data_IF_037321862093
#
_entry.id   IF_037321862093
#
_cell.length_a   1.000
_cell.length_b   1.000
_cell.length_c   1.000
_cell.angle_alpha   90.00
_cell.angle_beta   90.00
_cell.angle_gamma   90.00
#
_symmetry.space_group_name_H-M   'P 1'
#
loop_
_entity.id
_entity.type
_entity.pdbx_description
1 polymer ?
#
# COMPACT_ATOMS: atom_id res chain seq x y z
N UNK A 1 -55.63 -13.69 -11.93
CA UNK A 1 -56.01 -14.01 -10.82
C UNK A 1 -54.67 -14.18 -10.02
N UNK A 2 -55.15 -13.45 -8.62
CA UNK A 2 -54.82 -13.32 -7.37
C UNK A 2 -54.37 -14.03 -6.96
N UNK A 3 -53.24 -12.74 -6.03
CA UNK A 3 -52.41 -12.27 -5.16
C UNK A 3 -52.97 -13.23 -3.61
N UNK A 4 -52.39 -13.72 -2.87
CA UNK A 4 -52.53 -13.25 -1.24
C UNK A 4 -50.84 -13.08 -0.32
N UNK A 5 -50.54 -11.96 -0.34
CA UNK A 5 -50.33 -11.00 0.93
C UNK A 5 -50.19 -12.08 2.28
N UNK A 6 -48.92 -12.41 2.96
CA UNK A 6 -48.89 -12.44 4.31
C UNK A 6 -47.79 -11.63 4.63
N UNK A 7 -48.72 -10.93 5.99
CA UNK A 7 -47.77 -10.19 6.65
C UNK A 7 -47.48 -11.23 7.98
N UNK A 8 -46.32 -11.16 8.84
CA UNK A 8 -46.22 -11.47 9.77
C UNK A 8 -45.48 -10.29 10.66
N UNK A 9 -45.66 -10.35 11.81
CA UNK A 9 -45.49 -8.99 13.00
C UNK A 9 -44.06 -9.04 13.50
N UNK A 10 -43.70 -7.43 13.84
CA UNK A 10 -43.05 -7.17 15.10
C UNK A 10 -43.50 -7.30 16.19
N UNK A 11 -42.39 -8.08 16.71
CA UNK A 11 -42.33 -7.65 18.15
C UNK A 11 -41.35 -7.13 18.97
N UNK A 12 -42.18 -5.80 19.99
CA UNK A 12 -41.15 -5.53 20.75
C UNK A 12 -40.45 -6.09 21.75
N UNK A 13 -39.56 -6.57 22.41
CA UNK A 13 -39.05 -6.26 23.49
C UNK A 13 -38.26 -5.42 24.30
N UNK A 14 -39.24 -4.45 24.86
CA UNK A 14 -38.86 -3.83 26.17
C UNK A 14 -38.49 -4.36 27.53
N UNK A 15 -36.73 -3.95 27.59
CA UNK A 15 -36.40 -4.46 28.95
C UNK A 15 -36.15 -3.27 29.40
N UNK A 16 -36.82 -3.25 30.37
CA UNK A 16 -37.02 -2.14 31.83
C UNK A 16 -35.69 -1.83 32.79
N UNK A 17 -35.41 -0.89 33.08
CA UNK A 17 -34.17 -0.51 33.77
C UNK A 17 -34.90 -0.61 35.13
N UNK A 18 -33.96 -1.14 35.95
CA UNK A 18 -33.78 -1.18 37.73
C UNK A 18 -33.00 -0.32 38.55
N UNK A 19 -33.04 0.79 38.38
CA UNK A 19 -32.11 1.64 39.22
C UNK A 19 -31.77 1.13 40.53
N UNK A 20 -30.26 1.00 41.39
CA UNK A 20 -29.86 1.07 42.48
C UNK A 20 -28.82 2.18 42.86
N UNK A 21 -29.47 3.33 43.54
CA UNK A 21 -28.80 4.43 43.66
C UNK A 21 -28.14 3.77 45.55
N UNK A 22 -26.89 3.90 45.83
CA UNK A 22 -25.95 3.93 46.71
C UNK A 22 -25.27 4.93 47.13
N UNK A 23 -25.39 6.26 47.56
CA UNK A 23 -25.06 7.03 48.57
C UNK A 23 -24.38 6.76 49.05
N UNK A 24 -23.18 6.92 48.90
CA UNK A 24 -22.18 7.11 50.02
C UNK A 24 -20.95 8.46 49.82
N UNK A 25 -20.42 9.36 50.69
CA UNK A 25 -19.75 10.13 51.06
C UNK A 25 -18.60 10.41 51.33
N UNK A 26 -18.34 11.83 51.46
CA UNK A 26 -17.31 12.50 51.00
C UNK A 26 -16.18 12.00 52.24
N UNK A 27 -15.03 12.08 51.62
CA UNK A 27 -13.72 11.91 52.13
C UNK A 27 -12.39 12.60 51.58
N UNK A 28 -12.25 13.54 51.63
CA UNK A 28 -10.92 14.51 50.91
C UNK A 28 -9.87 13.77 52.30
N UNK A 29 -8.86 13.53 51.87
CA UNK A 29 -7.25 13.90 52.18
C UNK A 29 -6.76 14.04 51.52
N UNK A 30 -6.04 15.01 51.40
CA UNK A 30 -4.85 15.43 50.58
C UNK A 30 -3.59 14.62 51.43
N UNK A 31 -2.99 14.03 50.73
CA UNK A 31 -1.31 13.61 51.03
C UNK A 31 -1.00 13.64 49.74
N UNK A 32 0.13 15.39 50.15
CA UNK A 32 1.46 15.24 48.86
C UNK A 32 2.47 14.37 49.52
N UNK A 33 2.97 13.43 48.75
CA UNK A 33 4.08 12.58 49.06
C UNK A 33 4.78 13.06 47.45
N UNK A 34 5.57 13.33 47.76
CA UNK A 34 6.64 13.50 46.72
C UNK A 34 7.66 11.95 46.88
N UNK A 35 7.33 11.24 45.99
CA UNK A 35 7.75 9.76 46.20
C UNK A 35 8.59 10.08 44.68
N UNK A 36 9.83 9.58 45.03
CA UNK A 36 11.04 9.14 44.53
C UNK A 36 10.64 8.57 42.76
N UNK A 37 10.78 9.21 41.92
CA UNK A 37 10.67 8.61 40.39
C UNK A 37 12.43 8.02 40.28
N UNK A 38 12.09 6.39 39.88
CA UNK A 38 12.96 5.55 39.54
C UNK A 38 13.49 6.44 38.47
N UNK A 39 14.47 6.61 37.88
CA UNK A 39 15.29 7.03 36.46
C UNK A 39 14.98 5.31 35.59
N UNK A 40 14.17 5.21 34.80
CA UNK A 40 14.02 4.00 33.83
C UNK A 40 12.73 3.47 33.69
N UNK A 41 11.79 4.11 34.12
CA UNK A 41 10.72 3.89 33.16
C UNK A 41 10.21 3.65 31.81
N UNK A 42 10.26 2.58 30.74
CA UNK A 42 10.33 2.84 29.66
C UNK A 42 9.09 3.11 29.08
N UNK A 43 7.83 3.16 29.80
CA UNK A 43 6.75 4.35 29.22
C UNK A 43 6.80 5.54 28.98
N UNK A 44 8.22 5.92 28.86
CA UNK A 44 8.54 7.77 28.69
C UNK A 44 9.15 7.64 27.70
N UNK A 45 9.41 7.02 26.66
CA UNK A 45 10.23 6.36 25.45
C UNK A 45 9.38 6.10 24.19
N UNK A 46 7.71 6.09 24.30
CA UNK A 46 7.22 6.32 23.18
C UNK A 46 7.34 7.60 22.29
N UNK A 47 7.96 7.75 20.80
CA UNK A 47 8.19 9.08 20.56
C UNK A 47 6.90 9.63 20.49
N UNK A 48 6.52 11.12 20.87
CA UNK A 48 5.45 11.64 20.73
C UNK A 48 5.15 12.25 19.09
N UNK A 49 4.30 11.59 18.50
CA UNK A 49 4.33 11.42 17.12
C UNK A 49 3.31 11.94 17.12
N UNK A 50 2.75 12.63 16.20
CA UNK A 50 1.85 13.42 15.62
C UNK A 50 2.02 13.49 13.80
N UNK A 51 0.64 13.28 13.49
CA UNK A 51 0.01 13.41 12.04
C UNK A 51 -0.43 14.83 11.74
N UNK A 52 0.72 16.31 11.14
CA UNK A 52 0.44 17.37 10.85
C UNK A 52 0.14 17.57 9.26
N UNK A 53 -0.94 17.77 9.48
CA UNK A 53 -1.32 18.48 7.76
C UNK A 53 0.03 19.94 7.25
N UNK A 54 0.27 18.89 6.24
CA UNK A 54 0.98 20.19 5.34
C UNK A 54 0.72 20.69 4.04
N UNK A 55 0.88 21.57 3.62
CA UNK A 55 0.34 21.84 2.23
C UNK A 55 -1.14 22.58 2.16
N UNK A 56 -1.48 23.04 3.07
CA UNK A 56 -3.07 23.64 3.51
C UNK A 56 -3.40 23.92 2.73
N UNK A 57 -3.38 24.66 1.31
CA UNK A 57 -3.81 24.90 -0.08
C UNK A 57 -3.76 24.05 -0.36
N UNK A 58 -3.77 23.00 -0.68
CA UNK A 58 -3.44 21.98 -1.37
C UNK A 58 -4.77 20.89 -1.16
N UNK A 59 -5.54 20.14 -1.64
CA UNK A 59 -6.13 19.38 -1.86
C UNK A 59 -6.55 18.37 -3.31
N UNK A 60 -6.53 17.27 -2.97
CA UNK A 60 -6.32 16.57 -4.48
C UNK A 60 -7.69 15.74 -3.77
N UNK A 61 -7.69 14.89 -5.15
CA UNK A 61 -9.11 14.21 -5.76
C UNK A 61 -8.71 12.38 -5.34
N UNK A 62 -9.28 12.09 -4.52
CA UNK A 62 -9.11 10.19 -3.92
C UNK A 62 -7.52 10.52 -4.20
N UNK A 63 -6.58 10.96 -3.40
CA UNK A 63 -5.13 10.77 -3.37
C UNK A 63 -4.88 9.30 -3.11
N UNK A 64 -4.02 8.58 -3.99
CA UNK A 64 -3.49 7.23 -3.89
C UNK A 64 -2.20 6.86 -3.70
N UNK A 65 -1.14 7.89 -3.88
CA UNK A 65 0.06 7.53 -3.90
C UNK A 65 0.55 9.67 -3.78
N UNK A 66 1.86 9.62 -3.16
CA UNK A 66 2.82 10.76 -3.24
C UNK A 66 4.22 10.32 -3.18
N UNK A 67 4.80 10.77 -4.39
CA UNK A 67 6.14 10.46 -4.20
C UNK A 67 7.35 11.42 -4.97
N UNK A 68 8.03 11.98 -4.82
CA UNK A 68 8.90 12.71 -5.56
C UNK A 68 9.94 11.76 -6.23
N UNK A 69 10.01 12.80 -7.64
CA UNK A 69 11.46 11.92 -9.02
C UNK A 69 12.67 12.29 -8.32
N UNK A 70 13.28 10.81 -8.75
CA UNK A 70 15.13 10.86 -8.42
C UNK A 70 15.64 12.92 -8.95
N UNK A 71 16.22 13.32 -7.98
CA UNK A 71 16.86 14.24 -8.16
C UNK A 71 16.12 15.46 -8.22
N UNK A 72 14.95 15.61 -7.64
CA UNK A 72 13.97 16.62 -7.64
C UNK A 72 13.10 17.04 -6.13
N UNK A 73 13.01 17.91 -6.07
CA UNK A 73 12.17 18.38 -4.76
C UNK A 73 10.58 18.16 -5.26
N UNK A 74 10.02 18.06 -6.28
CA UNK A 74 8.35 18.36 -6.62
C UNK A 74 8.10 17.09 -6.39
N UNK A 75 7.09 16.96 -5.39
CA UNK A 75 6.07 16.07 -5.33
C UNK A 75 5.04 15.86 -6.35
N UNK A 76 4.66 14.47 -6.67
CA UNK A 76 3.99 14.42 -7.30
C UNK A 76 2.49 13.55 -6.49
N UNK A 77 1.40 13.61 -6.39
CA UNK A 77 0.47 12.97 -6.02
C UNK A 77 -0.53 12.25 -7.33
N UNK A 78 -0.87 11.12 -7.09
CA UNK A 78 -1.61 10.10 -7.96
C UNK A 78 -3.15 10.36 -7.44
N UNK A 79 -4.12 11.04 -8.49
CA UNK A 79 -5.37 10.83 -7.88
C UNK A 79 -6.46 10.16 -8.25
N UNK A 80 -6.59 8.83 -8.39
CA UNK A 80 -7.32 7.60 -8.49
C UNK A 80 -8.02 7.74 -9.68
N UNK A 81 -9.02 8.97 -10.32
CA UNK A 81 -9.77 8.95 -11.11
C UNK A 81 -8.80 9.24 -12.56
N UNK A 82 -7.81 9.86 -12.79
CA UNK A 82 -6.59 8.92 -13.66
C UNK A 82 -5.72 10.48 -13.62
N UNK A 83 -5.54 11.36 -12.64
CA UNK A 83 -4.71 12.33 -13.09
C UNK A 83 -3.59 12.36 -12.20
N UNK A 84 -2.49 12.79 -12.34
CA UNK A 84 -1.71 13.52 -11.30
C UNK A 84 -0.49 14.74 -11.39
N UNK A 85 -1.00 14.94 -10.28
CA UNK A 85 -0.71 16.42 -9.72
C UNK A 85 0.71 16.53 -9.39
N UNK A 86 1.02 17.47 -9.60
CA UNK A 86 2.85 18.02 -8.99
C UNK A 86 2.76 19.20 -8.67
N UNK A 87 3.43 19.30 -7.40
CA UNK A 87 3.97 20.70 -7.04
C UNK A 87 5.48 20.60 -6.29
N UNK A 88 5.49 21.87 -5.89
CA UNK A 88 7.22 22.00 -5.48
C UNK A 88 7.25 21.57 -3.85
N UNK A 89 8.42 21.41 -3.46
CA UNK A 89 8.39 21.05 -2.11
C UNK A 89 9.03 22.49 -1.66
N UNK A 90 7.78 23.38 -1.04
CA UNK A 90 8.50 24.74 -0.32
C UNK A 90 7.52 24.63 0.77
N UNK A 91 7.10 25.62 1.31
CA UNK A 91 6.44 26.21 2.48
C UNK A 91 5.25 26.77 1.98
N UNK A 92 4.55 25.82 2.73
CA UNK A 92 2.78 26.20 1.65
C UNK A 92 2.83 26.62 0.02
N UNK A 93 2.93 25.55 -0.60
CA UNK A 93 2.58 25.79 -1.74
C UNK A 93 0.87 26.34 -2.55
N UNK A 94 0.93 27.56 -2.95
CA UNK A 94 0.13 27.88 -3.26
C UNK A 94 -0.91 26.67 -4.43
N UNK A 95 -0.17 26.18 -5.17
CA UNK A 95 -0.99 25.93 -6.64
C UNK A 95 -0.36 24.62 -7.09
N UNK A 96 -0.89 23.44 -7.20
CA UNK A 96 -0.81 22.09 -8.04
C UNK A 96 -1.35 22.41 -9.27
N UNK A 97 0.09 21.71 -10.20
CA UNK A 97 0.02 21.70 -11.60
C UNK A 97 -0.90 20.21 -12.21
N UNK A 98 -1.33 20.29 -12.88
CA UNK A 98 -1.97 18.67 -13.79
C UNK A 98 -0.78 18.44 -14.42
N UNK A 99 0.04 17.12 -14.17
CA UNK A 99 1.03 16.54 -14.46
C UNK A 99 0.71 15.38 -16.07
N UNK A 100 -0.06 14.92 -15.42
CA UNK A 100 -1.01 13.72 -16.66
C UNK A 100 -2.21 13.95 -16.57
N UNK A 101 -2.93 13.58 -17.39
CA UNK A 101 -4.54 13.52 -17.71
C UNK A 101 -4.71 12.35 -18.52
N UNK A 102 -5.18 11.25 -18.13
CA UNK A 102 -5.52 9.82 -18.43
C UNK A 102 -7.25 9.38 -18.35
N UNK A 103 -7.66 10.61 -17.76
CA UNK A 103 -8.89 10.04 -17.08
C UNK A 103 -10.17 9.44 -18.20
N UNK A 104 -9.64 9.71 -19.38
CA UNK A 104 -10.31 9.08 -20.88
C UNK A 104 -10.43 7.89 -21.06
N UNK A 105 -9.31 7.21 -20.29
CA UNK A 105 -8.79 5.70 -19.93
C UNK A 105 -8.69 4.94 -18.80
N UNK A 106 -8.88 5.60 -17.95
CA UNK A 106 -8.74 4.89 -16.79
C UNK A 106 -10.61 4.17 -16.51
N UNK A 107 -10.44 2.98 -16.43
CA UNK A 107 -11.78 2.64 -15.27
C UNK A 107 -11.19 2.61 -13.83
N UNK A 108 -12.28 3.43 -13.45
CA UNK A 108 -12.17 3.34 -11.92
C UNK A 108 -13.66 3.44 -11.18
N UNK A 109 -13.94 3.54 -10.02
CA UNK A 109 -13.36 3.17 -8.54
C UNK A 109 -13.37 2.37 -7.92
N UNK A 110 -13.63 2.22 -7.00
CA UNK A 110 -13.37 0.48 -5.68
C UNK A 110 -11.19 0.42 -5.57
N UNK A 111 -11.05 -0.01 -5.64
CA UNK A 111 -9.58 -0.47 -5.74
C UNK A 111 -9.31 -0.46 -7.54
N UNK A 112 -10.09 -0.56 -8.31
CA UNK A 112 -9.21 0.10 -9.70
C UNK A 112 -9.00 1.73 -9.73
N UNK A 113 -8.12 2.22 -11.00
CA UNK A 113 -7.83 3.49 -11.20
C UNK A 113 -6.45 3.48 -11.51
N UNK A 114 -6.22 4.80 -11.79
CA UNK A 114 -4.69 4.74 -11.49
C UNK A 114 -3.75 4.68 -10.64
N UNK A 115 -2.89 3.71 -10.11
CA UNK A 115 -2.64 2.91 -8.98
C UNK A 115 -1.38 3.14 -9.01
N UNK A 116 -0.40 3.45 -9.66
CA UNK A 116 1.12 3.57 -9.73
C UNK A 116 2.00 4.49 -10.56
N UNK A 117 3.12 5.13 -9.88
CA UNK A 117 3.36 6.06 -10.51
C UNK A 117 5.16 5.90 -9.91
N UNK A 118 6.14 5.66 -11.26
CA UNK A 118 7.53 5.44 -11.02
C UNK A 118 8.48 6.63 -12.09
N UNK A 119 9.53 7.05 -11.53
CA UNK A 119 10.14 7.62 -12.65
C UNK A 119 11.85 6.83 -12.62
N UNK A 120 11.83 6.59 -14.41
CA UNK A 120 13.57 6.27 -14.34
C UNK A 120 14.51 6.76 -13.52
N UNK A 121 15.30 5.63 -13.13
CA UNK A 121 16.52 6.04 -11.66
C UNK A 121 17.50 7.29 -12.03
N UNK A 122 17.73 7.18 -13.32
CA UNK A 122 18.09 8.53 -14.20
C UNK A 122 17.64 9.38 -14.73
N UNK A 123 16.47 9.68 -14.02
CA UNK A 123 15.20 10.88 -14.26
C UNK A 123 15.91 12.26 -13.86
N UNK A 124 16.29 13.40 -14.54
CA UNK A 124 15.66 13.84 -15.69
C UNK A 124 15.99 13.79 -17.17
N UNK A 125 17.45 12.65 -17.01
CA UNK A 125 18.67 12.52 -17.97
C UNK A 125 17.91 11.41 -19.09
N UNK A 126 17.20 10.86 -18.62
CA UNK A 126 16.27 9.75 -19.48
C UNK A 126 14.72 9.84 -18.49
N UNK A 127 14.33 10.48 -19.73
CA UNK A 127 12.98 11.64 -19.36
C UNK A 127 11.88 11.06 -19.08
N UNK A 128 11.73 9.52 -18.49
CA UNK A 128 10.43 8.45 -18.99
C UNK A 128 9.99 8.63 -17.32
N UNK A 129 9.06 8.41 -17.49
CA UNK A 129 7.82 7.68 -16.00
C UNK A 129 7.24 6.53 -16.37
N UNK A 130 6.61 5.71 -15.50
CA UNK A 130 6.31 4.60 -15.36
C UNK A 130 4.64 4.79 -14.49
N UNK A 131 3.55 4.56 -15.26
CA UNK A 131 2.76 4.48 -14.66
C UNK A 131 1.50 3.28 -14.69
N UNK A 132 0.63 3.33 -13.65
CA UNK A 132 0.32 1.54 -13.45
C UNK A 132 -1.28 2.40 -13.55
N UNK A 133 -2.50 1.52 -14.35
CA UNK A 133 -3.79 2.17 -14.29
C UNK A 133 -4.64 1.20 -14.75
N UNK A 134 -5.78 0.96 -14.49
CA UNK A 134 -7.05 -0.34 -15.15
C UNK A 134 -7.72 0.56 -16.19
N UNK A 135 -7.95 -0.27 -17.42
CA UNK A 135 -8.99 0.23 -18.30
C UNK A 135 -10.12 -0.99 -18.13
N UNK A 136 -11.24 -0.24 -18.44
CA UNK A 136 -12.33 -1.40 -19.04
C UNK A 136 -12.00 -2.43 -20.05
N UNK A 137 -12.08 -3.70 -19.07
CA UNK A 137 -11.84 -4.88 -19.89
C UNK A 137 -13.25 -5.63 -21.13
N UNK A 138 -13.05 -6.17 -21.54
CA UNK A 138 -13.66 -7.02 -23.00
C UNK A 138 -15.16 -7.10 -22.79
N UNK A 139 -15.42 -8.22 -21.27
CA UNK A 139 -16.26 -8.41 -20.98
C UNK A 139 -16.59 -8.58 -19.48
N UNK A 140 -17.55 -9.27 -18.99
CA UNK A 140 -17.48 -9.53 -17.57
C UNK A 140 -16.96 -10.73 -16.98
N UNK A 141 -16.34 -11.47 -17.48
CA UNK A 141 -15.29 -12.29 -17.17
C UNK A 141 -13.61 -11.74 -17.01
N UNK A 142 -13.66 -10.57 -17.42
CA UNK A 142 -12.64 -9.67 -17.14
C UNK A 142 -12.89 -8.10 -17.21
N UNK A 143 -13.61 -7.93 -16.30
CA UNK A 143 -14.49 -6.53 -16.34
C UNK A 143 -13.04 -5.56 -16.55
N UNK A 144 -11.49 -5.44 -15.67
CA UNK A 144 -10.75 -4.82 -16.35
C UNK A 144 -9.50 -5.46 -16.97
N UNK A 145 -8.46 -4.57 -17.47
CA UNK A 145 -6.87 -4.92 -17.71
C UNK A 145 -6.21 -3.63 -16.92
N UNK A 146 -5.35 -4.29 -16.29
CA UNK A 146 -4.16 -3.90 -16.14
C UNK A 146 -3.61 -3.40 -16.64
N UNK A 147 -2.84 -2.23 -16.77
CA UNK A 147 -1.78 -1.27 -17.57
C UNK A 147 -0.12 -0.97 -16.99
N UNK A 148 0.76 -1.54 -17.61
CA UNK A 148 1.89 -0.86 -17.24
C UNK A 148 2.31 0.38 -18.24
N UNK A 149 2.64 1.50 -18.19
CA UNK A 149 2.65 1.93 -19.53
C UNK A 149 4.22 2.97 -19.12
N UNK A 150 4.81 3.04 -20.20
CA UNK A 150 5.71 4.11 -20.18
C UNK A 150 5.18 5.57 -20.94
N UNK A 151 5.49 6.50 -19.81
CA UNK A 151 5.28 7.82 -20.42
C UNK A 151 6.72 8.58 -20.66
N UNK A 152 6.71 9.66 -21.51
CA UNK A 152 7.83 10.42 -21.91
C UNK A 152 7.79 12.58 -21.11
N UNK A 153 8.14 12.83 -20.31
CA UNK A 153 8.48 14.39 -20.82
C UNK A 153 9.16 14.99 -21.14
N UNK A 154 9.21 15.92 -21.49
CA UNK A 154 10.13 17.14 -22.35
C UNK A 154 10.46 18.20 -21.45
N UNK A 155 10.13 18.10 -20.27
CA UNK A 155 10.40 19.31 -19.38
C UNK A 155 10.67 19.22 -18.31
N UNK A 156 11.63 18.12 -17.48
CA UNK A 156 12.07 17.73 -16.40
C UNK A 156 10.63 17.18 -15.47
N UNK A 157 9.96 16.69 -16.34
CA UNK A 157 8.51 16.48 -14.95
C UNK A 157 7.88 17.16 -14.72
N UNK A 158 7.41 18.23 -15.43
CA UNK A 158 6.59 19.14 -15.13
C UNK A 158 5.19 19.00 -16.18
N UNK A 159 5.24 18.17 -16.76
CA UNK A 159 4.44 17.04 -17.03
C UNK A 159 4.90 16.26 -18.06
N UNK A 160 3.72 14.82 -18.29
CA UNK A 160 3.75 14.07 -19.39
C UNK A 160 3.41 14.44 -20.39
N UNK A 161 3.77 13.73 -21.71
CA UNK A 161 2.83 13.23 -22.60
C UNK A 161 2.01 12.65 -23.15
N UNK A 162 0.80 12.71 -22.82
CA UNK A 162 -0.38 11.58 -22.64
C UNK A 162 -0.55 10.72 -24.17
N UNK A 163 0.22 11.68 -25.29
CA UNK A 163 0.07 11.11 -26.31
C UNK A 163 1.45 9.94 -26.70
N UNK A 164 2.41 10.36 -25.58
CA UNK A 164 3.58 9.14 -25.60
C UNK A 164 3.40 7.99 -24.91
N UNK A 165 2.30 7.44 -24.66
CA UNK A 165 2.16 6.68 -24.15
C UNK A 165 2.28 5.06 -24.74
N UNK A 166 3.67 4.25 -24.27
CA UNK A 166 4.03 2.86 -24.47
C UNK A 166 3.18 1.76 -23.77
N UNK A 167 2.81 1.23 -23.56
CA UNK A 167 2.14 0.07 -22.38
C UNK A 167 3.35 -1.16 -23.20
N UNK A 168 3.92 -1.75 -21.94
CA UNK A 168 4.81 -2.70 -21.61
C UNK A 168 4.46 -3.88 -21.52
N UNK A 169 3.32 -3.88 -19.76
CA UNK A 169 3.06 -5.52 -19.59
C UNK A 169 1.27 -5.01 -19.72
N UNK A 170 0.27 -5.66 -20.23
CA UNK A 170 -0.95 -5.38 -19.75
C UNK A 170 -1.04 -7.25 -19.13
N UNK A 171 -1.99 -6.68 -17.43
CA UNK A 171 -2.75 -8.00 -17.17
C UNK A 171 -4.53 -7.96 -17.15
N UNK A 172 -4.70 -9.24 -17.66
CA UNK A 172 -6.48 -9.28 -17.61
C UNK A 172 -6.80 -9.63 -15.72
N UNK A 173 -8.06 -8.88 -15.40
CA UNK A 173 -8.37 -8.87 -13.87
C UNK A 173 -9.65 -9.69 -13.68
N UNK A 174 -9.68 -10.95 -13.44
CA UNK A 174 -10.74 -11.53 -13.26
C UNK A 174 -12.05 -10.53 -12.42
N UNK A 175 -11.76 -9.93 -11.32
CA UNK A 175 -12.96 -8.75 -10.59
C UNK A 175 -12.09 -7.48 -10.54
N UNK A 176 -12.79 -6.65 -9.98
CA UNK A 176 -12.90 -5.21 -9.70
C UNK A 176 -11.97 -4.81 -8.65
N UNK A 177 -11.28 -5.73 -8.07
CA UNK A 177 -10.72 -5.71 -6.84
C UNK A 177 -9.06 -6.43 -6.97
N UNK A 178 -8.53 -6.19 -5.42
CA UNK A 178 -7.40 -7.03 -5.26
C UNK A 178 -6.32 -6.53 -6.89
N UNK A 179 -6.74 -5.08 -7.19
CA UNK A 179 -5.65 -4.62 -8.34
C UNK A 179 -3.97 -4.67 -8.23
N UNK A 180 -4.12 -4.24 -6.95
CA UNK A 180 -2.64 -4.05 -6.50
C UNK A 180 -2.26 -3.02 -7.26
N UNK A 181 -1.20 -2.98 -8.34
CA UNK A 181 -1.23 -2.02 -8.97
C UNK A 181 0.25 -0.72 -8.55
N UNK A 182 0.68 -1.23 -7.33
CA UNK A 182 1.89 -0.26 -6.62
C UNK A 182 2.96 -0.58 -7.53
N UNK A 183 4.21 0.36 -8.04
CA UNK A 183 4.87 0.23 -9.02
C UNK A 183 6.30 1.10 -8.70
N UNK A 184 7.75 0.44 -8.61
CA UNK A 184 8.92 1.66 -7.77
C UNK A 184 9.87 0.84 -8.83
N UNK A 185 10.76 1.85 -8.78
CA UNK A 185 12.45 0.68 -9.47
C UNK A 185 13.03 0.29 -7.87
N UNK A 186 13.36 -0.52 -7.89
CA UNK A 186 14.64 -1.35 -7.04
C UNK A 186 15.73 -0.69 -6.57
N UNK A 187 16.76 -0.57 -6.14
CA UNK A 187 18.12 -0.40 -5.80
C UNK A 187 18.94 -1.04 -6.68
N UNK A 188 18.39 -1.97 -7.85
CA UNK A 188 18.97 -2.90 -9.01
C UNK A 188 19.34 -2.19 -10.09
N UNK A 189 17.87 -1.30 -9.93
CA UNK A 189 17.87 -0.55 -11.33
C UNK A 189 16.55 -1.15 -12.11
N UNK A 190 15.72 -2.11 -11.79
CA UNK A 190 14.92 -2.69 -12.23
C UNK A 190 13.54 -2.38 -11.91
N UNK A 191 12.52 -2.25 -12.95
CA UNK A 191 11.15 -1.78 -12.36
C UNK A 191 10.15 -3.09 -11.83
N UNK A 192 9.94 -2.88 -10.52
CA UNK A 192 9.20 -3.58 -9.62
C UNK A 192 7.45 -3.23 -9.98
N UNK A 193 6.72 -4.32 -10.09
CA UNK A 193 5.31 -4.57 -9.81
C UNK A 193 4.47 -5.44 -9.32
N UNK A 194 3.65 -4.97 -7.79
CA UNK A 194 3.06 -5.61 -7.49
C UNK A 194 1.12 -5.96 -7.68
N UNK A 195 0.95 -6.74 -8.16
CA UNK A 195 -0.37 -6.88 -8.20
C UNK A 195 -0.90 -8.50 -7.46
N UNK A 196 -2.14 -7.85 -6.84
CA UNK A 196 -3.19 -9.10 -6.11
C UNK A 196 -3.35 -10.00 -7.23
N UNK A 197 -4.11 -10.71 -6.10
CA UNK A 197 -5.02 -11.99 -6.36
C UNK A 197 -5.91 -12.25 -7.58
N UNK A 198 -6.44 -11.09 -8.08
CA UNK A 198 -7.31 -10.87 -8.88
C UNK A 198 -8.69 -10.38 -8.60
N UNK A 199 -8.58 -10.60 -6.98
CA UNK A 199 -9.97 -10.75 -6.56
C UNK A 199 -11.03 -11.69 -6.22
N UNK A 200 -12.03 -11.39 -5.48
CA UNK A 200 -13.17 -11.71 -4.56
C UNK A 200 -12.84 -12.22 -3.79
N UNK A 201 -13.49 -12.89 -2.51
CA UNK A 201 -12.92 -13.70 -1.46
C UNK A 201 -12.49 -15.05 -2.12
N UNK A 202 -11.27 -15.45 -1.27
CA UNK A 202 -10.57 -16.56 -0.62
C UNK A 202 -10.03 -17.05 -2.12
N UNK A 203 -9.73 -16.28 -3.27
CA UNK A 203 -8.45 -16.61 -4.30
C UNK A 203 -9.28 -18.03 -5.19
N UNK A 204 -10.75 -17.62 -5.55
CA UNK A 204 -11.73 -19.08 -6.24
C UNK A 204 -10.48 -19.28 -7.03
N UNK A 205 -9.61 -18.62 -7.91
CA UNK A 205 -8.76 -19.46 -9.04
C UNK A 205 -7.80 -19.65 -8.72
N UNK A 206 -7.32 -19.87 -7.36
CA UNK A 206 -6.10 -20.24 -7.06
C UNK A 206 -4.57 -19.15 -7.72
N UNK A 207 -5.24 -18.19 -8.28
CA UNK A 207 -3.76 -16.88 -9.12
C UNK A 207 -2.75 -17.17 -8.17
N UNK A 208 -2.84 -16.39 -6.83
CA UNK A 208 -1.52 -16.25 -6.05
C UNK A 208 -0.36 -17.63 -5.44
N UNK A 209 -1.30 -18.55 -5.88
CA UNK A 209 -0.11 -19.95 -5.78
C UNK A 209 0.27 -20.64 -6.95
N UNK A 210 -0.45 -19.93 -7.80
CA UNK A 210 -0.25 -20.36 -9.62
C UNK A 210 1.25 -19.38 -10.23
N UNK A 211 2.38 -20.09 -10.22
CA UNK A 211 3.20 -19.22 -11.13
C UNK A 211 3.33 -19.34 -12.14
N UNK A 212 2.38 -19.80 -12.82
CA UNK A 212 2.33 -19.52 -14.51
C UNK A 212 1.29 -18.16 -14.59
N UNK A 213 0.67 -17.62 -14.02
CA UNK A 213 -0.29 -16.72 -13.89
C UNK A 213 1.02 -15.42 -13.18
N UNK A 214 0.82 -13.98 -13.63
CA UNK A 214 1.34 -12.78 -12.79
C UNK A 214 -0.03 -12.24 -12.04
N UNK A 215 -0.76 -12.63 -11.48
CA UNK A 215 -1.87 -12.20 -10.44
C UNK A 215 -1.08 -12.90 -9.32
N UNK A 216 -1.24 -12.43 -7.84
CA UNK A 216 -0.95 -12.74 -6.47
C UNK A 216 0.70 -12.38 -6.56
N UNK A 217 1.33 -11.73 -7.43
CA UNK A 217 3.10 -11.98 -7.56
C UNK A 217 3.34 -10.22 -7.25
N UNK A 218 4.69 -10.08 -7.11
CA UNK A 218 5.51 -9.09 -6.95
C UNK A 218 6.58 -9.89 -8.25
N UNK A 219 6.24 -8.71 -9.22
CA UNK A 219 6.81 -8.78 -10.64
C UNK A 219 7.91 -8.07 -10.73
N UNK A 220 9.16 -8.43 -11.33
CA UNK A 220 10.33 -7.86 -11.54
C UNK A 220 10.64 -7.49 -13.21
N UNK A 221 11.01 -6.34 -13.60
CA UNK A 221 11.08 -6.16 -15.36
C UNK A 221 12.31 -5.52 -15.47
N UNK A 222 13.29 -5.23 -16.49
CA UNK A 222 14.52 -4.54 -16.89
C UNK A 222 13.42 -3.70 -18.43
N UNK A 223 13.68 -2.61 -17.65
CA UNK A 223 12.74 -1.73 -18.89
C UNK A 223 13.54 -0.67 -19.92
N UNK A 224 14.69 -0.88 -19.83
CA UNK A 224 15.85 -0.43 -20.29
C UNK A 224 16.40 -1.34 -21.64
N UNK A 225 15.23 -1.46 -22.56
CA UNK A 225 15.66 -2.28 -23.62
C UNK A 225 15.12 -1.05 -24.89
N UNK A 226 15.89 -1.60 -26.33
CA UNK A 226 15.42 -0.73 -27.14
C UNK A 226 14.22 -1.10 -27.90
N UNK A 227 13.01 -0.47 -28.43
CA UNK A 227 11.80 -1.08 -29.37
C UNK A 227 12.59 -1.81 -30.83
N UNK A 228 11.62 -2.96 -30.99
CA UNK A 228 10.37 -3.24 -30.72
C UNK A 228 10.10 -4.04 -29.32
N UNK A 229 11.15 -4.02 -28.47
CA UNK A 229 11.07 -5.06 -27.11
C UNK A 229 10.11 -4.20 -26.29
N UNK A 230 9.01 -4.86 -25.21
CA UNK A 230 8.44 -3.26 -24.42
C UNK A 230 9.13 -3.50 -22.86
N UNK A 231 9.83 -4.54 -22.63
CA UNK A 231 11.16 -4.83 -21.12
C UNK A 231 12.01 -6.26 -21.87
N UNK A 232 12.88 -6.62 -20.97
CA UNK A 232 13.26 -7.84 -20.48
C UNK A 232 13.73 -8.34 -19.30
N UNK A 233 13.64 -9.51 -19.15
CA UNK A 233 13.66 -10.33 -18.15
C UNK A 233 15.04 -10.51 -17.43
N UNK A 234 15.40 -9.91 -16.25
CA UNK A 234 16.34 -9.76 -15.43
C UNK A 234 17.03 -11.07 -14.83
N UNK A 235 18.48 -11.59 -15.49
CA UNK A 235 19.12 -12.70 -15.55
C UNK A 235 18.58 -13.72 -14.65
N UNK A 236 18.45 -12.86 -13.28
CA UNK A 236 18.52 -13.59 -11.93
C UNK A 236 17.15 -13.22 -11.21
N UNK A 237 16.27 -13.29 -11.93
CA UNK A 237 14.60 -14.21 -11.67
C UNK A 237 14.50 -15.28 -11.19
N UNK A 238 14.13 -15.37 -10.51
CA UNK A 238 13.82 -17.03 -10.05
C UNK A 238 13.25 -18.00 -11.08
N UNK A 239 12.18 -17.50 -12.77
CA UNK A 239 11.78 -18.37 -13.36
C UNK A 239 12.67 -17.51 -14.86
N UNK A 240 13.61 -16.94 -14.88
CA UNK A 240 14.13 -16.22 -16.08
C UNK A 240 14.84 -16.81 -17.34
N UNK A 241 15.20 -18.28 -16.84
CA UNK A 241 14.79 -19.56 -18.09
C UNK A 241 13.82 -19.56 -18.95
N UNK A 242 12.78 -19.65 -18.90
CA UNK A 242 11.53 -19.83 -19.05
C UNK A 242 11.45 -18.41 -20.14
N UNK A 243 10.79 -19.70 -21.17
CA UNK A 243 10.14 -18.17 -22.12
C UNK A 243 9.12 -17.75 -22.10
N UNK A 244 8.50 -18.12 -20.90
CA UNK A 244 6.89 -17.58 -20.64
C UNK A 244 6.38 -18.27 -19.86
N UNK A 245 5.25 -17.80 -19.31
CA UNK A 245 3.82 -18.73 -18.59
C UNK A 245 3.86 -19.85 -19.15
N UNK A 246 3.48 -19.98 -20.20
CA UNK A 246 2.55 -20.95 -20.46
C UNK A 246 3.74 -22.51 -21.02
N UNK A 247 2.89 -23.38 -20.55
CA UNK A 247 4.01 -24.73 -20.47
C UNK A 247 5.35 -24.70 -19.93
N UNK A 248 5.40 -24.20 -18.63
CA UNK A 248 6.56 -23.67 -17.97
C UNK A 248 6.28 -24.15 -16.38
N UNK A 249 7.25 -23.56 -15.94
CA UNK A 249 7.17 -23.78 -14.65
C UNK A 249 7.65 -22.39 -13.84
N UNK A 250 7.00 -21.47 -14.22
CA UNK A 250 6.79 -20.04 -13.91
C UNK A 250 6.96 -18.93 -14.78
N UNK A 251 6.20 -18.07 -14.79
CA UNK A 251 6.25 -16.82 -15.61
C UNK A 251 8.07 -16.14 -15.31
N UNK A 252 8.80 -15.56 -16.18
CA UNK A 252 10.08 -15.22 -15.99
C UNK A 252 9.47 -13.76 -15.02
N UNK A 253 9.04 -13.11 -15.40
CA UNK A 253 8.70 -11.73 -14.84
C UNK A 253 8.25 -11.92 -13.36
N UNK A 254 8.34 -12.81 -12.78
CA UNK A 254 8.20 -13.23 -11.20
C UNK A 254 9.29 -12.72 -10.24
N UNK A 255 9.31 -12.17 -9.09
CA UNK A 255 10.45 -11.93 -8.61
C UNK A 255 10.09 -12.77 -7.05
N UNK A 256 8.77 -13.13 -6.63
CA UNK A 256 7.77 -13.68 -5.73
C UNK A 256 6.05 -14.07 -6.01
N UNK A 257 5.75 -14.40 -5.18
CA UNK A 257 4.21 -14.72 -5.04
C UNK A 257 3.25 -15.41 -3.86
N UNK A 258 2.27 -15.68 -3.91
CA UNK A 258 1.40 -16.05 -2.77
C UNK A 258 1.44 -15.01 -2.44
N UNK A 259 1.12 -13.43 -2.57
CA UNK A 259 -0.10 -12.59 -2.30
C UNK A 259 -1.14 -12.06 -2.53
N UNK A 260 -1.72 -11.57 -1.88
CA UNK A 260 -2.99 -11.19 -2.00
C UNK A 260 -3.30 -10.19 -2.42
N UNK A 261 -3.14 -9.07 -2.02
CA UNK A 261 -3.40 -7.66 -2.22
C UNK A 261 -2.44 -6.56 -1.83
N UNK A 262 -1.00 -6.97 -2.22
CA UNK A 262 -0.03 -5.95 -2.08
C UNK A 262 0.01 -4.82 -2.18
N UNK A 263 -0.75 -4.09 -1.26
CA UNK A 263 -1.38 -2.54 -1.99
C UNK A 263 -0.28 -1.43 -2.09
N UNK A 264 0.32 -1.59 -1.14
CA UNK A 264 1.79 -0.40 -1.23
C UNK A 264 2.65 -1.39 -0.25
N UNK A 265 3.97 -0.80 -1.25
CA UNK A 265 5.29 -1.45 -0.48
C UNK A 265 6.31 -0.47 -0.78
N UNK A 266 7.68 -0.71 -0.19
CA UNK A 266 8.78 0.14 -0.18
C UNK A 266 10.02 -0.21 -0.18
N UNK A 267 10.65 0.44 -1.16
CA UNK A 267 12.40 -0.21 -0.85
C UNK A 267 13.14 0.93 0.71
N UNK A 268 13.53 -0.20 1.51
CA UNK A 268 14.25 0.62 2.46
C UNK A 268 15.90 1.52 1.56
N UNK A 269 15.76 2.84 1.59
CA UNK A 269 16.62 3.45 0.46
C UNK A 269 18.17 2.89 1.84
N UNK A 270 18.36 2.34 2.48
CA UNK A 270 19.65 2.44 3.43
C UNK A 270 20.02 0.64 3.02
N UNK A 271 19.34 -0.20 3.11
CA UNK A 271 19.41 -1.96 2.59
C UNK A 271 19.14 -2.60 1.44
N UNK A 272 18.28 -2.04 0.83
CA UNK A 272 17.60 -2.05 -0.13
C UNK A 272 16.83 -3.13 0.32
N UNK A 273 16.00 -3.47 1.50
CA UNK A 273 15.04 -4.54 1.76
C UNK A 273 13.80 -4.20 1.49
N UNK A 274 13.07 -4.81 0.80
CA UNK A 274 11.70 -4.64 0.28
C UNK A 274 10.67 -4.95 1.11
N UNK A 275 9.52 -4.10 1.51
CA UNK A 275 8.80 -4.50 2.87
C UNK A 275 7.38 -4.01 1.85
N UNK A 276 6.69 -5.04 1.98
CA UNK A 276 5.06 -4.88 1.80
C UNK A 276 4.17 -5.11 2.75
N UNK A 277 2.84 -4.24 2.45
CA UNK A 277 1.53 -4.14 3.15
C UNK A 277 1.00 -4.71 2.23
N UNK A 278 0.58 -6.48 2.86
CA UNK A 278 -0.32 -7.04 1.71
C UNK A 278 -1.63 -7.12 2.63
N UNK A 279 -3.00 -6.82 2.11
CA UNK A 279 -3.81 -6.48 2.53
C UNK A 279 -4.79 -8.06 2.93
N UNK A 280 -4.98 -8.50 4.03
CA UNK A 280 -6.01 -9.35 4.34
C UNK A 280 -7.26 -10.11 4.17
N UNK A 281 -8.00 -10.86 4.37
CA UNK A 281 -9.16 -11.67 4.02
C UNK A 281 -10.27 -11.00 5.09
N UNK A 282 -10.24 -11.80 5.91
CA UNK A 282 -11.49 -11.57 7.04
C UNK A 282 -10.96 -11.01 8.32
N UNK A 283 -9.60 -11.91 8.68
CA UNK A 283 -9.32 -11.86 10.08
C UNK A 283 -7.96 -10.79 10.28
N UNK A 284 -6.75 -10.76 9.42
CA UNK A 284 -5.60 -10.65 9.89
C UNK A 284 -5.07 -10.10 8.65
N UNK A 285 -4.72 -8.56 8.88
CA UNK A 285 -3.16 -8.15 8.21
C UNK A 285 -1.85 -7.93 8.22
N UNK A 286 -1.61 -8.02 7.31
CA UNK A 286 0.34 -8.86 7.04
C UNK A 286 0.94 -7.49 7.06
N UNK A 287 2.07 -7.52 6.89
CA UNK A 287 3.42 -6.81 6.59
C UNK A 287 4.68 -7.91 6.31
N UNK A 288 5.15 -7.88 5.22
CA UNK A 288 6.10 -8.64 4.56
C UNK A 288 7.24 -8.23 4.20
N UNK A 289 8.62 -9.09 4.57
CA UNK A 289 9.79 -8.73 4.05
C UNK A 289 9.98 -9.30 2.83
N UNK A 290 9.76 -8.63 1.37
CA UNK A 290 10.03 -9.37 -0.05
C UNK A 290 11.45 -9.94 -0.61
N UNK A 291 11.53 -11.24 -0.89
CA UNK A 291 12.60 -11.70 -0.88
C UNK A 291 12.49 -12.40 -2.33
N UNK A 292 13.30 -13.07 -3.29
CA UNK A 292 13.44 -13.69 -4.68
C UNK A 292 13.05 -14.53 -4.14
N UNK A 293 12.39 -15.29 -4.92
CA UNK A 293 11.91 -17.00 -4.78
C UNK A 293 11.09 -17.18 -3.84
N UNK A 294 10.31 -15.73 -2.69
CA UNK A 294 9.27 -16.04 -1.90
C UNK A 294 8.23 -16.58 -2.10
N UNK A 295 7.61 -17.58 -1.30
CA UNK A 295 6.09 -17.44 -1.55
C UNK A 295 5.28 -17.00 0.00
N UNK A 296 4.50 -16.63 -0.18
CA UNK A 296 3.81 -15.56 1.18
C UNK A 296 2.79 -16.28 1.62
N UNK A 297 2.45 -17.47 0.86
CA UNK A 297 1.31 -18.19 1.68
C UNK A 297 -0.46 -18.34 1.59
N UNK A 298 -0.52 -16.78 0.63
CA UNK A 298 -1.73 -16.78 0.37
C UNK A 298 -2.30 -17.53 -0.77
N UNK A 299 -3.65 -18.52 -0.84
CA UNK A 299 -4.46 -18.63 -0.09
C UNK A 299 -4.57 -19.98 0.99
N UNK A 300 -3.54 -20.42 0.87
CA UNK A 300 -3.21 -21.50 1.77
C UNK A 300 -3.04 -20.60 3.23
N UNK A 301 -2.56 -20.01 3.58
CA UNK A 301 -2.42 -18.57 4.78
C UNK A 301 -3.26 -17.53 5.08
N UNK A 302 -3.72 -17.01 5.99
CA UNK A 302 -4.14 -15.46 6.16
C UNK A 302 -3.09 -15.02 7.06
N UNK A 303 -2.14 -14.21 7.09
CA UNK A 303 -1.36 -14.23 7.91
C UNK A 303 -0.52 -15.24 8.60
N UNK A 304 -0.36 -15.79 9.67
CA UNK A 304 0.60 -16.87 10.04
C UNK A 304 -0.55 -18.29 10.50
N UNK A 305 -1.95 -18.01 10.10
CA UNK A 305 -3.21 -19.20 10.42
C UNK A 305 -3.56 -19.44 9.02
N UNK A 306 -3.47 -20.93 8.96
CA UNK A 306 -4.29 -21.55 8.00
C UNK A 306 -5.66 -21.44 7.55
N UNK A 307 -6.08 -20.84 6.19
CA UNK A 307 -7.03 -20.24 5.35
C UNK A 307 -7.86 -21.27 5.10
N UNK A 308 -7.25 -21.88 3.26
CA UNK A 308 -7.56 -23.00 2.57
C UNK A 308 -6.71 -23.83 1.96
N UNK A 309 -6.15 -24.85 2.76
CA UNK A 309 -4.80 -25.25 2.69
C UNK A 309 -5.11 -26.75 1.58
N UNK A 310 -6.24 -26.41 1.10
CA UNK A 310 -6.39 -27.55 0.12
C UNK A 310 -5.32 -27.36 -1.22
N UNK A 311 -4.76 -28.29 -1.38
CA UNK A 311 -3.60 -28.14 -3.05
C UNK A 311 -2.29 -27.47 -2.55
N UNK A 312 -2.29 -27.15 -1.15
CA UNK A 312 -1.38 -26.95 -0.53
C UNK A 312 -0.19 -27.33 -0.29
N UNK A 313 1.38 -27.09 -0.14
CA UNK A 313 2.26 -27.95 0.23
C UNK A 313 2.44 -27.60 2.12
N UNK A 314 3.85 -28.07 2.35
CA UNK A 314 4.21 -28.39 3.74
C UNK A 314 3.87 -26.65 3.86
N UNK A 315 3.80 -26.88 5.47
CA UNK A 315 3.90 -25.34 5.99
C UNK A 315 5.57 -24.74 5.79
N UNK A 316 6.32 -25.46 5.63
CA UNK A 316 7.62 -24.98 5.46
C UNK A 316 8.09 -24.42 4.19
N UNK A 317 7.09 -24.29 2.91
CA UNK A 317 7.12 -24.10 1.68
C UNK A 317 6.97 -22.76 1.50
N UNK A 318 6.50 -21.92 2.45
CA UNK A 318 5.67 -20.43 2.68
C UNK A 318 6.87 -19.78 3.89
N UNK A 319 6.80 -18.51 3.45
CA UNK A 319 7.47 -17.65 4.04
C UNK A 319 6.55 -16.59 4.81
N UNK A 320 6.12 -16.58 5.71
CA UNK A 320 5.35 -16.14 7.18
C UNK A 320 5.61 -14.52 6.82
N UNK A 321 4.63 -13.76 7.41
CA UNK A 321 4.96 -12.28 7.83
C UNK A 321 5.77 -12.09 9.04
N UNK A 322 6.28 -10.53 8.81
CA UNK A 322 7.27 -10.12 10.30
C UNK A 322 6.26 -9.70 11.04
N UNK A 323 4.73 -9.20 10.64
CA UNK A 323 3.89 -8.87 11.85
C UNK A 323 2.68 -9.13 11.10
N UNK A 324 1.81 -9.36 12.02
CA UNK A 324 0.01 -9.75 11.54
C UNK A 324 -0.80 -8.90 12.34
N UNK A 325 -1.69 -8.62 12.49
CA UNK A 325 -3.06 -7.74 13.27
C UNK A 325 -3.97 -8.25 13.00
N UNK A 326 -4.99 -8.51 13.84
CA UNK A 326 -6.30 -8.67 13.63
C UNK A 326 -7.05 -7.81 13.38
N UNK A 327 -8.79 -7.67 12.84
CA UNK A 327 -8.86 -6.81 12.70
C UNK A 327 -10.53 -6.02 13.51
N UNK A 328 -9.57 -6.77 14.95
CA UNK A 328 -10.04 -5.29 15.64
C UNK A 328 -9.06 -4.51 15.91
N UNK A 329 -8.21 -4.28 15.57
CA UNK A 329 -6.88 -3.33 14.98
C UNK A 329 -6.99 -2.10 13.91
N UNK A 330 -7.03 -2.84 12.63
CA UNK A 330 -7.83 -2.31 11.29
C UNK A 330 -7.85 -3.34 10.77
N UNK A 331 -8.25 -3.21 9.31
CA UNK A 331 -8.91 -3.67 8.34
C UNK A 331 -8.38 -4.12 6.91
N UNK A 332 -7.73 -2.97 6.79
CA UNK A 332 -7.27 -2.48 5.49
C UNK A 332 -5.58 -2.24 5.39
N UNK A 333 -4.02 -2.63 5.44
CA UNK A 333 -3.57 -2.26 5.65
C UNK A 333 -2.74 -1.44 4.42
N UNK A 334 -2.21 -0.09 5.05
CA UNK A 334 -1.61 0.50 3.57
C UNK A 334 -0.26 0.06 3.48
N UNK A 335 0.60 -0.25 4.24
CA UNK A 335 2.07 -0.74 4.02
C UNK A 335 2.83 0.62 4.93
N UNK A 336 3.80 0.65 4.10
CA UNK A 336 4.65 2.23 4.38
C UNK A 336 6.15 2.25 4.03
N UNK A 337 7.48 2.70 5.23
CA UNK A 337 8.31 3.48 4.48
C UNK A 337 9.75 3.20 6.05
N UNK A 338 10.64 2.59 6.11
CA UNK A 338 11.70 2.16 7.01
C UNK A 338 12.09 4.22 6.57
N UNK A 339 12.01 4.69 8.21
CA UNK A 339 12.06 6.07 8.52
C UNK A 339 13.66 6.16 9.10
N UNK A 340 14.31 7.25 7.52
CA UNK A 340 15.20 7.64 7.64
C UNK A 340 15.88 9.49 8.07
N UNK A 341 14.54 9.95 8.41
CA UNK A 341 14.55 11.54 8.66
C UNK A 341 15.51 11.80 10.50
N UNK A 342 15.13 12.73 10.20
CA UNK A 342 16.17 13.55 11.12
C UNK A 342 14.74 14.25 12.26
N UNK A 343 13.42 14.24 11.64
CA UNK A 343 12.75 15.62 13.09
C UNK A 343 12.70 14.12 14.00
N UNK A 344 12.33 12.87 13.95
CA UNK A 344 11.89 11.97 14.63
C UNK A 344 13.02 10.83 14.87
N UNK A 345 14.24 11.55 15.40
CA UNK A 345 15.10 10.21 15.70
C UNK A 345 14.59 9.38 16.62
N UNK A 346 14.10 8.75 17.12
CA UNK A 346 13.40 7.46 18.12
C UNK A 346 12.98 7.00 16.83
N UNK A 347 12.52 7.11 16.07
CA UNK A 347 11.89 6.52 14.56
C UNK A 347 12.92 6.43 13.41
N UNK A 348 14.31 6.36 13.77
CA UNK A 348 15.21 6.21 12.90
C UNK A 348 15.29 4.57 13.15
N UNK A 349 15.71 4.35 11.37
CA UNK A 349 15.12 2.60 10.75
C UNK A 349 13.99 2.12 11.70
N UNK A 350 13.08 2.40 11.80
CA UNK A 350 11.90 1.73 11.98
C UNK A 350 10.84 2.09 10.69
N UNK A 351 10.43 0.42 10.67
CA UNK A 351 9.40 0.62 9.38
C UNK A 351 8.24 1.32 9.97
N UNK A 352 7.89 2.22 9.28
CA UNK A 352 6.27 3.01 9.94
C UNK A 352 5.06 2.42 9.01
N UNK A 353 3.96 1.91 9.41
CA UNK A 353 3.24 1.36 8.64
C UNK A 353 1.77 1.93 9.08
N UNK A 354 0.51 1.96 8.08
CA UNK A 354 -0.54 2.69 8.66
C UNK A 354 -1.64 1.55 8.31
N UNK A 355 -2.90 1.66 8.19
CA UNK A 355 -3.97 1.25 8.05
C UNK A 355 -5.10 1.90 7.86
N UNK A 356 -5.65 1.68 6.49
CA UNK A 356 -6.79 2.88 6.08
C UNK A 356 -7.75 3.00 6.21
N UNK A 357 -8.38 1.74 7.24
CA UNK A 357 -9.93 1.58 7.70
C UNK A 357 -9.74 2.28 8.96
N UNK A 358 -8.97 1.96 10.34
CA UNK A 358 -8.63 2.64 11.20
C UNK A 358 -8.11 3.97 11.66
N UNK A 359 -6.86 4.23 10.66
CA UNK A 359 -6.27 5.28 10.59
C UNK A 359 -4.90 5.21 11.54
N UNK A 360 -4.79 3.77 12.17
CA UNK A 360 -3.56 3.66 12.66
C UNK A 360 -2.32 3.29 12.13
N UNK A 361 -1.46 3.80 12.96
CA UNK A 361 0.20 4.26 12.30
C UNK A 361 1.32 3.15 13.39
N UNK A 362 1.80 2.37 12.89
CA UNK A 362 2.80 1.25 13.70
C UNK A 362 4.10 1.36 13.39
N UNK A 363 4.86 0.83 14.35
CA UNK A 363 6.21 0.62 13.85
C UNK A 363 7.04 -0.80 13.87
N UNK A 364 7.74 -1.32 12.81
CA UNK A 364 8.51 -2.33 13.43
C UNK A 364 9.77 -1.77 13.21
N UNK A 365 10.59 -2.55 14.54
CA UNK A 365 12.22 -1.85 14.81
C UNK A 365 13.01 -2.88 13.67
N UNK A 366 14.65 -2.47 13.46
CA UNK A 366 15.63 -2.80 13.17
C UNK A 366 15.71 -4.21 13.16
N UNK A 367 15.06 -5.21 14.61
CA UNK A 367 15.41 -6.14 14.73
C UNK A 367 14.14 -7.07 14.23
N UNK A 368 13.54 -6.10 13.49
CA UNK A 368 11.82 -6.81 12.92
C UNK A 368 11.02 -7.29 14.25
N UNK A 369 11.01 -6.84 15.09
CA UNK A 369 10.12 -6.73 16.11
C UNK A 369 9.42 -5.59 16.19
N UNK A 370 7.61 -5.78 16.26
CA UNK A 370 6.49 -4.29 16.06
C UNK A 370 7.18 -3.79 17.86
N UNK A 371 7.16 -2.45 17.49
CA UNK A 371 6.62 -1.34 18.71
C UNK A 371 5.98 -1.93 19.52
N UNK A 372 5.75 -1.53 20.75
CA UNK A 372 4.87 -2.03 22.03
C UNK A 372 3.15 -1.44 21.63
N UNK A 373 3.80 -0.63 21.18
CA UNK A 373 2.12 0.81 21.18
C UNK A 373 1.73 0.98 19.80
N UNK A 374 0.94 1.16 19.29
CA UNK A 374 0.43 2.25 18.57
C UNK A 374 1.34 3.81 18.22
N UNK A 375 1.55 4.35 17.19
CA UNK A 375 2.44 5.43 17.24
C UNK A 375 1.66 6.51 17.23
N UNK A 376 0.11 6.15 16.55
CA UNK A 376 -0.59 7.29 16.27
C UNK A 376 -2.29 6.40 16.06
N UNK A 377 -2.60 6.79 16.65
CA UNK A 377 -4.58 6.95 16.20
C UNK A 377 -4.96 8.11 15.70
N UNK A 378 -5.54 7.80 14.22
CA UNK A 378 -5.82 9.23 13.88
C UNK A 378 -7.52 8.73 12.92
N UNK A 379 -8.45 9.78 12.47
CA UNK A 379 -9.18 9.56 11.81
C UNK A 379 -9.41 9.64 10.53
N UNK A 380 -8.03 9.10 9.65
CA UNK A 380 -7.58 9.15 8.62
C UNK A 380 -7.82 8.03 7.97
N UNK A 381 -8.05 8.26 6.60
CA UNK A 381 -8.23 7.45 5.70
C UNK A 381 -7.05 7.12 4.78
N UNK A 382 -5.67 6.55 5.49
CA UNK A 382 -4.55 6.22 5.16
C UNK A 382 -4.12 5.78 3.87
N UNK A 383 -5.14 6.59 2.59
CA UNK A 383 -4.29 5.54 1.34
C UNK A 383 -2.86 5.02 0.57
N UNK A 384 -2.16 6.03 1.30
CA UNK A 384 -0.54 5.74 0.81
C UNK A 384 0.11 6.89 1.46
N UNK A 385 1.34 6.06 1.58
CA UNK A 385 2.44 6.94 2.22
C UNK A 385 3.65 7.48 1.14
N UNK A 386 4.67 8.26 1.58
CA UNK A 386 5.22 9.06 0.49
C UNK A 386 6.52 9.32 1.36
N UNK A 387 7.82 9.31 0.76
CA UNK A 387 8.95 9.77 1.53
C UNK A 387 9.85 10.71 0.56
N UNK A 388 10.36 11.69 1.39
CA UNK A 388 11.29 12.86 0.74
C UNK A 388 12.56 12.46 0.76
N UNK A 389 13.43 13.12 0.43
CA UNK A 389 14.59 13.17 -0.22
C UNK A 389 15.61 13.02 1.03
N UNK A 390 15.17 13.59 2.34
CA UNK A 390 15.80 13.44 3.83
C UNK A 390 15.24 12.50 4.81
N UNK A 391 14.30 11.17 3.90
CA UNK A 391 13.91 10.15 4.67
C UNK A 391 12.35 10.84 5.60
N UNK A 392 12.13 11.77 5.61
CA UNK A 392 10.89 12.49 6.73
C UNK A 392 9.81 11.40 5.56
N UNK A 393 8.81 10.91 6.52
CA UNK A 393 7.55 10.40 6.10
C UNK A 393 6.27 11.23 5.87
N UNK A 394 5.30 11.35 4.63
CA UNK A 394 4.05 11.74 4.50
C UNK A 394 3.31 10.90 4.29
N UNK A 395 2.07 10.78 4.56
CA UNK A 395 1.08 10.81 3.93
C UNK A 395 -0.24 11.06 3.28
N UNK A 396 -0.92 10.67 2.36
CA UNK A 396 -2.44 11.12 1.89
C UNK A 396 -3.46 10.28 2.51
N UNK A 397 -4.79 11.60 2.76
CA UNK A 397 -5.60 11.27 3.49
C UNK A 397 -6.63 11.06 2.05
N UNK A 398 -7.31 9.67 1.94
CA UNK A 398 -8.03 9.90 0.66
C UNK A 398 -9.32 10.50 0.61
N UNK A 399 -10.31 10.69 2.11
CA UNK A 399 -11.61 10.98 2.05
C UNK A 399 -11.27 12.73 1.90
N UNK A 400 -10.25 13.57 2.63
CA UNK A 400 -10.05 15.11 3.07
C UNK A 400 -9.37 15.38 1.86
N UNK A 401 -8.33 14.84 0.80
CA UNK A 401 -7.31 14.91 0.11
C UNK A 401 -6.19 15.42 0.41
N UNK A 402 -6.32 15.39 1.99
CA UNK A 402 -4.79 16.12 2.37
C UNK A 402 -3.23 15.18 2.32
N UNK A 403 -2.29 15.80 2.24
CA UNK A 403 -1.15 15.94 2.56
C UNK A 403 -1.17 15.79 3.98
N UNK A 404 -0.43 14.93 4.83
CA UNK A 404 0.43 15.02 6.24
C UNK A 404 1.53 14.73 6.06
N UNK A 405 1.95 15.10 7.34
CA UNK A 405 3.64 14.56 7.80
C UNK A 405 3.78 14.27 8.92
N UNK A 406 4.65 13.00 9.01
CA UNK A 406 4.99 12.49 10.16
C UNK A 406 5.77 13.74 11.14
N UNK A 407 5.58 13.84 12.12
CA UNK A 407 7.06 15.14 12.76
C UNK A 407 6.32 14.72 14.56
N UNK A 408 7.31 15.93 15.07
CA UNK A 408 6.74 15.64 16.62
C UNK A 408 5.50 16.22 16.74
N UNK A 409 5.29 15.97 17.98
CA UNK A 409 3.83 16.14 18.55
C UNK A 409 4.10 17.75 19.32
N UNK A 410 3.21 18.62 19.10
CA UNK A 410 3.33 20.47 19.66
C UNK A 410 3.29 20.08 21.58
#
# INVERSE_FOLDING_TARGET
MQNPTRNLPLSLLTIALLGASLLFGDAAVAADTAGDRLPGDPAQLAPRVAVLRVFPQLSFDLPVGLLQAPRSKRWYVIEQGGTIRGFQDVVDPAVSRLVLDITDRVECCGEAGLLGLAFHPDFPNTPLAYVSYTREGPDAQTPLISYISEFTSNDAGRTLDPTSERPLLTLDQPYTNHNGGHIAFGPDGYLYIGFGDGGSGGDPQDHAQNVNDLLGSMLRIDVNVAPPATYAIPPDNPFAGNAGCVGTTGCPEIYAWGLRNPWRWSFDTATGTLWAGDVGQNNWEEVDVIESAGNYGWRCYEGNVAYNTSGCGPQGDYDFPIVVYDHSLGFSITGGYVYHGNRLPTLRNVYVYGDFGSGRIWGIDANLQPLPNVLIDTPRAISSFGQDRRGEIYLVDYNDGGVYKLDRAP
#
